data_IF_575165564911
#
_entry.id   IF_575165564911
#
_cell.length_a   1.000
_cell.length_b   1.000
_cell.length_c   1.000
_cell.angle_alpha   90.00
_cell.angle_beta   90.00
_cell.angle_gamma   90.00
#
_symmetry.space_group_name_H-M   'P 1'
#
loop_
_entity.id
_entity.type
_entity.pdbx_description
1 polymer ?
#
# COMPACT_ATOMS: atom_id res chain seq x y z
N UNK A 1 -47.02 1.26 -23.06
CA UNK A 1 -45.54 0.37 -22.11
C UNK A 1 -45.33 0.54 -20.73
N UNK A 2 -45.58 -0.12 -19.77
CA UNK A 2 -45.28 0.38 -18.39
C UNK A 2 -43.87 0.15 -18.33
N UNK A 3 -42.85 1.00 -18.47
CA UNK A 3 -41.54 0.59 -18.41
C UNK A 3 -40.93 -0.23 -17.02
N UNK A 4 -41.01 -1.23 -17.43
CA UNK A 4 -40.39 -2.10 -15.93
C UNK A 4 -39.66 -1.52 -15.20
N UNK A 5 -39.75 -1.07 -14.18
CA UNK A 5 -39.28 -0.10 -12.99
C UNK A 5 -37.97 -0.64 -12.69
N UNK A 6 -36.91 -1.60 -13.04
CA UNK A 6 -35.88 -2.79 -12.99
C UNK A 6 -34.67 -1.67 -12.53
N UNK A 7 -34.45 -1.44 -11.59
CA UNK A 7 -33.18 -0.92 -10.94
C UNK A 7 -32.11 -1.71 -11.40
N UNK A 8 -31.37 -0.88 -11.91
CA UNK A 8 -29.95 -1.06 -12.69
C UNK A 8 -29.05 -1.88 -11.20
N UNK A 9 -28.46 -3.00 -11.24
CA UNK A 9 -27.61 -3.56 -11.35
C UNK A 9 -25.94 -2.56 -11.16
N UNK A 10 -25.28 -3.60 -10.07
CA UNK A 10 -24.08 -2.67 -9.98
C UNK A 10 -23.56 -2.90 -11.78
N UNK A 11 -23.25 -4.22 -12.11
CA UNK A 11 -22.87 -5.15 -13.49
C UNK A 11 -23.37 -4.10 -14.16
N UNK A 12 -24.84 -4.03 -14.30
CA UNK A 12 -25.27 -2.84 -15.91
C UNK A 12 -23.95 -1.77 -15.33
N UNK A 13 -24.37 -0.74 -14.81
CA UNK A 13 -23.35 0.52 -14.55
C UNK A 13 -22.10 0.10 -14.57
N UNK A 14 -21.26 -0.93 -14.61
CA UNK A 14 -20.51 -1.15 -14.93
C UNK A 14 -20.10 -1.20 -16.36
N UNK A 15 -20.94 -2.04 -16.89
CA UNK A 15 -21.07 -1.99 -18.42
C UNK A 15 -21.54 -0.82 -19.20
N UNK A 16 -22.26 0.16 -18.40
CA UNK A 16 -22.78 1.73 -19.10
C UNK A 16 -20.97 2.16 -19.31
N UNK A 17 -20.13 2.49 -18.08
CA UNK A 17 -19.10 2.76 -17.91
C UNK A 17 -17.96 2.07 -19.17
N UNK A 18 -18.24 1.15 -19.29
CA UNK A 18 -16.88 0.21 -20.03
C UNK A 18 -17.61 0.71 -21.75
N UNK A 19 -18.74 0.69 -21.75
CA UNK A 19 -19.64 0.80 -23.35
C UNK A 19 -19.40 2.60 -23.64
N UNK A 20 -18.89 3.51 -22.86
CA UNK A 20 -18.93 4.87 -22.29
C UNK A 20 -17.93 5.11 -23.58
N UNK A 21 -17.97 6.33 -24.57
CA UNK A 21 -17.19 7.23 -25.12
C UNK A 21 -15.36 7.01 -23.93
N UNK A 22 -14.27 7.09 -24.76
CA UNK A 22 -13.64 7.13 -23.91
C UNK A 22 -12.79 8.66 -24.25
N UNK A 23 -14.20 9.76 -23.52
CA UNK A 23 -14.23 11.04 -22.96
C UNK A 23 -13.99 10.90 -21.86
N UNK A 24 -12.50 11.35 -20.79
CA UNK A 24 -12.95 11.85 -19.51
C UNK A 24 -13.96 12.24 -18.53
N UNK A 25 -14.27 13.59 -19.03
CA UNK A 25 -15.25 14.65 -18.93
C UNK A 25 -16.19 13.80 -18.86
N UNK A 26 -17.13 12.93 -19.92
CA UNK A 26 -18.13 12.41 -19.70
C UNK A 26 -18.31 11.75 -18.84
N UNK A 27 -17.07 10.73 -18.66
CA UNK A 27 -17.10 8.87 -17.67
C UNK A 27 -16.94 9.78 -16.60
N UNK A 28 -16.75 10.96 -16.15
CA UNK A 28 -16.58 11.79 -14.56
C UNK A 28 -18.43 12.00 -14.52
N UNK A 29 -18.74 13.05 -15.59
CA UNK A 29 -20.42 12.88 -15.33
C UNK A 29 -20.83 12.06 -15.07
N UNK A 30 -21.11 10.83 -15.42
CA UNK A 30 -21.61 9.45 -15.69
C UNK A 30 -21.59 8.78 -14.38
N UNK A 31 -20.28 8.67 -14.23
CA UNK A 31 -19.57 8.29 -12.80
C UNK A 31 -20.40 8.91 -12.02
N UNK A 32 -20.32 10.25 -11.46
CA UNK A 32 -20.96 11.02 -10.76
C UNK A 32 -22.40 10.92 -10.53
N UNK A 33 -23.08 10.81 -11.80
CA UNK A 33 -24.87 10.47 -11.57
C UNK A 33 -25.35 9.12 -10.80
N UNK A 34 -24.51 8.00 -10.76
CA UNK A 34 -24.07 6.59 -10.75
C UNK A 34 -24.27 6.48 -9.40
N UNK A 35 -23.19 7.50 -8.77
CA UNK A 35 -22.43 7.54 -7.29
C UNK A 35 -23.13 8.20 -6.64
N UNK A 36 -24.19 9.32 -7.07
CA UNK A 36 -24.87 10.26 -6.45
C UNK A 36 -26.20 9.03 -6.19
N UNK A 37 -26.92 8.54 -7.31
CA UNK A 37 -28.01 7.03 -6.77
C UNK A 37 -27.91 6.47 -5.66
N UNK A 38 -26.22 5.54 -5.78
CA UNK A 38 -25.80 4.62 -5.38
C UNK A 38 -25.88 5.36 -3.79
N UNK A 39 -25.14 6.66 -3.49
CA UNK A 39 -25.45 7.37 -2.05
C UNK A 39 -26.68 7.48 -1.51
N UNK A 40 -27.80 8.50 -2.36
CA UNK A 40 -29.31 8.53 -2.07
C UNK A 40 -30.23 6.96 -1.81
N UNK A 41 -29.63 6.01 -2.57
CA UNK A 41 -29.96 4.59 -1.82
C UNK A 41 -29.69 3.97 -0.69
N UNK A 42 -28.26 4.00 -0.42
CA UNK A 42 -28.23 3.90 0.77
C UNK A 42 -28.23 4.74 2.28
N UNK A 43 -28.40 5.86 1.63
CA UNK A 43 -28.95 6.75 2.75
C UNK A 43 -30.55 6.57 3.15
N UNK A 44 -31.25 6.34 2.36
CA UNK A 44 -32.17 5.59 2.49
C UNK A 44 -32.25 4.60 3.15
N UNK A 45 -31.39 3.66 3.51
CA UNK A 45 -31.20 2.70 4.12
C UNK A 45 -31.27 1.56 3.21
N UNK A 46 -31.53 1.58 1.84
CA UNK A 46 -31.45 0.68 0.95
C UNK A 46 -30.43 -0.28 1.06
N UNK A 47 -30.12 -1.69 0.51
CA UNK A 47 -29.29 -2.32 0.65
C UNK A 47 -28.89 -2.36 -1.09
N UNK A 48 -27.72 -2.07 -1.04
CA UNK A 48 -26.64 -2.85 -2.90
C UNK A 48 -26.83 -4.13 -2.63
N UNK A 49 -27.52 -5.07 -3.29
CA UNK A 49 -27.62 -6.37 -3.10
C UNK A 49 -26.48 -6.93 -4.33
N UNK A 50 -25.69 -8.52 -3.75
CA UNK A 50 -24.90 -8.81 -4.95
C UNK A 50 -25.94 -9.57 -5.95
N UNK A 51 -26.48 -9.13 -7.18
CA UNK A 51 -27.38 -9.95 -7.94
C UNK A 51 -26.57 -10.54 -9.14
N UNK A 52 -25.33 -10.04 -8.92
CA UNK A 52 -24.47 -10.96 -10.27
C UNK A 52 -22.77 -10.86 -9.72
N UNK A 53 -22.38 -12.27 -10.50
CA UNK A 53 -21.02 -12.01 -9.93
C UNK A 53 -19.82 -11.24 -10.08
N UNK A 54 -20.06 -10.15 -10.82
CA UNK A 54 -19.63 -9.43 -12.22
C UNK A 54 -20.10 -8.23 -11.14
N UNK A 55 -20.67 -7.97 -10.45
CA UNK A 55 -21.39 -6.66 -9.64
C UNK A 55 -20.17 -5.79 -9.27
N UNK A 56 -18.99 -6.34 -8.74
CA UNK A 56 -17.56 -5.97 -8.69
C UNK A 56 -16.94 -5.39 -9.34
N UNK A 57 -16.86 -5.67 -10.37
CA UNK A 57 -16.17 -5.14 -11.61
C UNK A 57 -16.29 -3.36 -11.55
N UNK A 58 -18.08 -3.03 -11.00
CA UNK A 58 -18.25 -1.47 -10.99
C UNK A 58 -17.07 -0.99 -9.88
N UNK A 59 -16.69 -1.41 -8.81
CA UNK A 59 -15.75 -0.76 -8.04
C UNK A 59 -14.32 -0.55 -8.61
N UNK A 60 -13.98 -1.20 -9.38
CA UNK A 60 -12.97 -1.41 -10.42
C UNK A 60 -12.84 -0.04 -11.17
N UNK A 61 -13.99 -0.18 -12.24
CA UNK A 61 -13.91 0.52 -13.09
C UNK A 61 -14.04 2.18 -12.56
N UNK A 62 -14.87 2.19 -11.61
CA UNK A 62 -15.36 3.53 -10.82
C UNK A 62 -13.51 4.19 -10.21
N UNK A 63 -12.83 3.31 -9.33
CA UNK A 63 -11.77 3.48 -9.21
C UNK A 63 -10.80 3.57 -10.60
N UNK A 64 -10.59 3.03 -11.31
CA UNK A 64 -9.92 3.49 -12.61
C UNK A 64 -10.19 4.83 -13.13
N UNK A 65 -11.49 5.26 -13.27
CA UNK A 65 -12.13 6.13 -14.29
C UNK A 65 -11.45 7.69 -12.77
N UNK A 66 -11.59 7.83 -11.56
CA UNK A 66 -11.69 8.39 -10.23
C UNK A 66 -10.02 8.70 -10.70
N UNK A 67 -9.11 7.77 -11.03
CA UNK A 67 -7.95 8.16 -10.66
C UNK A 67 -7.50 8.52 -12.12
N UNK A 68 -7.59 8.17 -12.74
CA UNK A 68 -7.47 8.71 -14.34
C UNK A 68 -7.75 10.30 -14.64
N UNK A 69 -8.92 10.59 -13.80
CA UNK A 69 -9.48 11.74 -13.68
C UNK A 69 -8.89 12.49 -12.58
N UNK A 70 -7.90 12.26 -11.57
CA UNK A 70 -7.36 12.49 -10.25
C UNK A 70 -8.46 13.33 -9.54
N UNK A 71 -9.57 13.13 -9.38
CA UNK A 71 -10.82 13.14 -8.74
C UNK A 71 -10.52 12.80 -7.41
N UNK A 72 -10.18 13.46 -6.22
CA UNK A 72 -10.28 12.88 -4.99
C UNK A 72 -11.83 12.69 -4.42
N UNK A 73 -12.64 13.93 -4.94
CA UNK A 73 -13.89 13.18 -4.27
C UNK A 73 -14.66 11.96 -5.05
N UNK A 74 -14.56 11.43 -6.30
CA UNK A 74 -14.84 10.72 -6.56
C UNK A 74 -13.80 9.38 -5.86
N UNK A 75 -13.25 9.63 -5.59
CA UNK A 75 -12.13 8.27 -5.30
C UNK A 75 -12.46 8.13 -4.03
N UNK A 76 -12.88 9.35 -2.88
CA UNK A 76 -13.56 9.00 -1.57
C UNK A 76 -15.15 8.64 -1.64
N UNK A 77 -16.03 9.00 -2.61
CA UNK A 77 -17.03 8.34 -2.78
C UNK A 77 -17.65 7.44 -3.35
N UNK A 78 -16.23 6.92 -4.21
CA UNK A 78 -16.14 5.06 -4.21
C UNK A 78 -15.96 3.91 -2.99
N UNK A 79 -14.79 4.47 -2.57
CA UNK A 79 -14.49 3.48 -1.12
C UNK A 79 -15.37 4.17 -0.50
N UNK A 80 -16.30 4.89 0.29
CA UNK A 80 -17.54 5.12 0.75
C UNK A 80 -18.31 4.18 0.22
N UNK A 81 -18.52 3.89 -0.87
CA UNK A 81 -19.84 3.20 -1.09
C UNK A 81 -19.37 1.81 -1.07
N UNK A 82 -18.05 1.46 -0.96
CA UNK A 82 -16.97 -0.03 -1.41
C UNK A 82 -17.37 0.09 0.10
N UNK A 83 -17.19 0.65 1.02
CA UNK A 83 -17.64 -0.11 2.75
C UNK A 83 -18.27 0.09 3.24
N UNK A 84 -20.08 0.74 2.57
CA UNK A 84 -20.95 1.00 3.33
C UNK A 84 -21.39 -0.27 3.57
N UNK A 85 -21.85 -0.58 5.06
CA UNK A 85 -22.16 -1.81 5.68
C UNK A 85 -23.75 -2.51 5.18
N UNK A 86 -24.63 -1.46 4.07
CA UNK A 86 -25.44 -1.50 3.36
C UNK A 86 -25.16 -2.25 2.01
N UNK A 87 -24.02 -2.23 2.01
CA UNK A 87 -23.44 -2.53 0.29
C UNK A 87 -22.99 -3.98 0.73
N UNK A 88 -23.70 -4.92 -0.12
CA UNK A 88 -23.08 -6.39 0.07
C UNK A 88 -22.37 -6.78 -1.20
N UNK A 89 -21.83 -5.94 -2.52
CA UNK A 89 -21.15 -6.56 -3.45
C UNK A 89 -19.80 -6.21 -2.68
N UNK A 90 -18.55 -6.91 -2.69
CA UNK A 90 -17.43 -7.14 -2.23
C UNK A 90 -16.60 -7.64 -3.42
N UNK A 91 -15.39 -7.22 -3.41
CA UNK A 91 -14.36 -7.80 -4.37
C UNK A 91 -13.87 -9.30 -3.63
N UNK A 92 -14.41 -10.02 -4.07
CA UNK A 92 -13.88 -11.89 -3.80
C UNK A 92 -12.68 -12.22 -4.33
N UNK A 93 -11.81 -11.25 -4.90
CA UNK A 93 -10.72 -12.12 -5.36
C UNK A 93 -9.62 -11.29 -4.78
N UNK A 94 -9.08 -11.57 -3.84
CA UNK A 94 -7.92 -11.43 -2.86
C UNK A 94 -6.73 -10.78 -3.17
N UNK A 95 -6.70 -10.59 -4.89
CA UNK A 95 -5.77 -9.52 -5.38
C UNK A 95 -5.98 -8.54 -6.15
N UNK A 96 -7.26 -8.77 -6.28
CA UNK A 96 -8.07 -7.68 -7.07
C UNK A 96 -8.65 -6.66 -5.89
N UNK A 97 -8.75 -6.96 -4.96
CA UNK A 97 -9.31 -6.22 -3.94
C UNK A 97 -7.69 -5.47 -3.19
N UNK A 98 -7.11 -6.02 -3.26
CA UNK A 98 -5.32 -5.33 -2.86
C UNK A 98 -5.07 -4.03 -4.27
N UNK A 99 -5.55 -5.05 -5.50
CA UNK A 99 -5.21 -3.92 -6.19
C UNK A 99 -6.03 -2.40 -6.04
N UNK A 100 -6.80 -2.74 -6.24
CA UNK A 100 -8.47 -1.96 -5.89
C UNK A 100 -8.15 -0.86 -4.82
N UNK A 101 -7.45 -1.40 -3.85
CA UNK A 101 -6.86 -0.21 -2.51
C UNK A 101 -5.15 0.28 -2.75
N UNK A 102 -4.49 -0.76 -3.19
CA UNK A 102 -3.52 0.08 -3.91
C UNK A 102 -3.42 1.52 -4.89
N UNK A 103 -4.40 1.51 -6.04
CA UNK A 103 -4.95 2.07 -6.59
C UNK A 103 -5.56 3.32 -6.21
N UNK A 104 -6.40 3.33 -5.48
CA UNK A 104 -6.50 4.17 -4.23
C UNK A 104 -6.02 5.14 -3.72
N UNK A 105 -5.18 4.37 -3.16
CA UNK A 105 -3.56 4.97 -2.33
C UNK A 105 -2.70 5.68 -3.48
N UNK A 106 -2.84 5.26 -4.45
CA UNK A 106 -1.71 5.74 -5.38
C UNK A 106 -2.47 7.39 -6.12
N UNK A 107 -4.00 6.93 -6.13
CA UNK A 107 -4.40 8.32 -6.86
C UNK A 107 -4.95 9.38 -5.57
N UNK A 108 -4.42 8.89 -4.81
CA UNK A 108 -4.66 10.02 -2.89
C UNK A 108 -3.50 10.56 -3.15
N UNK A 109 -1.81 9.79 -3.68
CA UNK A 109 -0.57 10.35 -3.26
C UNK A 109 -0.76 11.87 -4.31
N UNK A 110 -1.32 11.44 -5.08
CA UNK A 110 -1.13 12.52 -6.54
C UNK A 110 -2.06 13.54 -6.79
N UNK A 111 -3.00 13.21 -5.66
CA UNK A 111 -3.91 14.49 -5.26
C UNK A 111 -4.00 15.16 -3.96
N UNK A 112 -2.83 14.89 -3.30
CA UNK A 112 -2.49 14.81 -1.75
C UNK A 112 -0.91 15.94 -1.19
N UNK A 113 -1.51 16.69 -0.46
CA UNK A 113 0.07 16.75 0.02
C UNK A 113 0.69 15.45 0.54
N UNK A 114 2.16 15.67 0.90
CA UNK A 114 2.41 14.37 1.43
C UNK A 114 2.16 14.13 3.08
N UNK A 115 1.95 15.59 3.60
CA UNK A 115 1.42 15.52 5.30
C UNK A 115 0.27 15.02 4.90
N UNK A 116 -1.00 15.32 4.25
CA UNK A 116 -2.29 14.58 4.26
C UNK A 116 -1.73 13.37 3.75
N UNK A 117 -1.33 12.91 2.31
CA UNK A 117 -1.34 11.11 2.42
C UNK A 117 -0.78 10.71 3.34
N UNK A 118 0.01 10.87 3.98
CA UNK A 118 0.50 10.40 5.76
C UNK A 118 -0.62 9.66 6.44
N UNK A 119 -1.52 10.16 6.34
CA UNK A 119 -2.77 10.59 7.18
C UNK A 119 -3.88 9.10 6.69
N UNK A 120 -3.70 8.96 5.59
CA UNK A 120 -4.54 8.08 4.40
C UNK A 120 -3.50 6.89 4.46
N UNK A 121 -2.13 7.31 4.22
CA UNK A 121 -1.48 5.79 4.00
C UNK A 121 -1.47 5.09 5.31
N UNK A 122 -1.14 5.59 6.78
CA UNK A 122 -1.57 5.07 8.18
C UNK A 122 -2.69 4.37 8.08
N UNK A 123 -3.49 4.52 7.98
CA UNK A 123 -5.04 3.78 7.93
C UNK A 123 -4.78 2.14 7.23
N UNK A 124 -3.92 2.46 5.79
CA UNK A 124 -4.20 1.48 5.02
C UNK A 124 -3.23 0.57 4.74
N UNK A 125 -2.08 0.95 5.26
CA UNK A 125 -0.29 0.06 5.30
C UNK A 125 -0.06 0.20 7.13
N UNK A 126 0.21 -1.29 7.67
CA UNK A 126 -0.50 -2.51 6.90
C UNK A 126 -2.04 -2.92 6.99
N UNK A 127 -2.05 -2.09 7.51
CA UNK A 127 -3.39 -3.02 8.13
C UNK A 127 -4.44 -3.02 6.92
N UNK A 128 -4.80 -2.85 6.16
CA UNK A 128 -5.34 -3.16 4.77
C UNK A 128 -4.89 -3.71 3.81
N UNK A 129 -3.88 -3.12 3.58
CA UNK A 129 -2.92 -3.96 2.58
C UNK A 129 -1.36 -4.18 3.09
N UNK A 130 -0.40 -4.59 2.42
CA UNK A 130 0.69 -5.00 2.46
C UNK A 130 1.24 -3.52 2.06
N UNK A 131 2.80 -3.34 2.17
CA UNK A 131 3.60 -2.83 1.65
C UNK A 131 3.84 -3.28 0.50
N UNK A 132 3.50 -2.97 -0.87
CA UNK A 132 4.14 -3.31 -2.49
C UNK A 132 5.20 -2.88 -2.68
N UNK A 133 5.77 -3.42 -3.51
CA UNK A 133 6.71 -2.83 -4.30
C UNK A 133 6.39 -1.52 -5.46
N UNK A 134 5.10 -1.27 -6.18
CA UNK A 134 4.36 -0.31 -6.98
C UNK A 134 3.75 0.59 -5.73
N UNK A 135 3.51 0.86 -4.27
CA UNK A 135 3.23 1.39 -3.49
C UNK A 135 4.48 2.62 -3.29
N UNK A 136 5.58 1.97 -2.53
CA UNK A 136 6.40 2.23 -2.55
C UNK A 136 7.50 3.34 -3.87
N UNK A 137 7.60 2.13 -5.01
CA UNK A 137 7.67 2.97 -6.14
C UNK A 137 7.37 4.35 -6.11
N UNK A 138 5.91 4.20 -6.76
CA UNK A 138 5.18 5.37 -6.61
C UNK A 138 5.56 6.54 -5.43
N UNK A 139 5.54 6.27 -4.45
CA UNK A 139 5.33 7.33 -2.89
C UNK A 139 7.05 7.62 -3.33
N UNK A 140 8.09 6.82 -3.82
CA UNK A 140 9.06 7.18 -3.82
C UNK A 140 9.30 8.25 -4.98
N UNK A 141 8.91 8.29 -6.58
CA UNK A 141 9.17 9.15 -6.94
C UNK A 141 8.65 10.36 -7.01
N UNK A 142 7.52 10.16 -6.19
CA UNK A 142 6.93 11.46 -5.55
C UNK A 142 7.43 12.18 -4.99
N UNK A 143 7.92 11.46 -3.84
CA UNK A 143 8.87 12.38 -2.69
C UNK A 143 10.23 13.12 -3.99
N UNK A 144 10.87 12.30 -4.62
CA UNK A 144 11.83 12.10 -4.80
C UNK A 144 11.44 13.80 -6.28
N UNK A 145 10.60 13.94 -6.97
CA UNK A 145 9.80 14.63 -7.30
C UNK A 145 9.68 16.32 -6.95
N UNK A 146 9.28 16.16 -5.26
CA UNK A 146 8.81 17.19 -4.50
C UNK A 146 9.80 18.01 -4.06
N UNK A 147 10.00 19.68 -3.76
CA UNK A 147 11.14 20.30 -3.29
C UNK A 147 11.33 20.02 -2.20
N UNK A 148 12.43 20.45 -1.31
CA UNK A 148 12.82 19.87 0.06
C UNK A 148 12.15 20.43 1.07
N UNK A 149 11.18 21.58 0.89
CA UNK A 149 10.42 22.03 1.80
C UNK A 149 8.85 21.19 1.73
N UNK A 150 8.86 20.28 1.05
CA UNK A 150 7.84 19.27 1.06
C UNK A 150 7.87 18.23 1.98
N UNK A 151 9.18 18.06 2.88
CA UNK A 151 9.43 17.02 3.41
C UNK A 151 8.71 16.75 4.49
N UNK A 152 8.36 15.30 4.76
CA UNK A 152 7.07 15.11 5.75
C UNK A 152 7.93 13.42 6.39
N UNK A 153 8.62 14.17 7.49
CA UNK A 153 9.21 13.12 8.36
C UNK A 153 8.59 11.91 8.61
N UNK A 154 6.98 11.98 8.99
CA UNK A 154 6.45 11.05 9.60
C UNK A 154 6.00 9.97 8.46
N UNK A 155 6.01 10.47 7.81
CA UNK A 155 5.60 9.79 6.25
C UNK A 155 6.92 8.71 6.28
N UNK A 156 8.25 9.29 6.02
CA UNK A 156 9.36 8.71 5.65
C UNK A 156 9.77 7.56 6.78
N UNK A 157 9.29 8.03 7.95
CA UNK A 157 9.63 7.18 9.39
C UNK A 157 8.75 5.97 9.27
N UNK A 158 7.12 5.72 8.93
CA UNK A 158 6.92 5.45 9.07
C UNK A 158 6.78 4.42 7.72
N UNK A 159 7.18 4.42 6.55
CA UNK A 159 7.53 4.05 5.42
C UNK A 159 8.84 3.07 5.60
N UNK A 160 9.90 3.40 6.44
CA UNK A 160 11.18 2.98 7.10
C UNK A 160 10.92 1.72 7.72
N UNK A 161 9.91 1.79 9.03
CA UNK A 161 9.37 0.84 9.78
C UNK A 161 8.64 -0.29 8.71
N UNK A 162 7.74 -0.19 8.16
CA UNK A 162 6.72 -0.51 7.28
C UNK A 162 7.59 -1.77 6.48
N UNK A 163 9.12 -0.96 6.06
CA UNK A 163 10.35 -1.57 4.98
C UNK A 163 10.42 -2.60 5.49
N UNK A 164 11.24 -2.45 7.08
CA UNK A 164 11.89 -3.18 8.30
C UNK A 164 10.97 -4.57 8.16
N UNK A 165 9.66 -3.57 8.99
CA UNK A 165 8.79 -5.31 9.32
C UNK A 165 8.48 -6.10 8.16
N UNK A 166 8.16 -5.71 7.11
CA UNK A 166 7.67 -6.18 5.75
C UNK A 166 9.26 -7.44 5.85
N UNK A 167 10.24 -7.14 5.85
CA UNK A 167 11.52 -8.03 5.54
C UNK A 167 11.89 -8.48 4.27
N UNK A 168 10.57 -7.78 3.05
CA UNK A 168 10.72 -7.90 1.86
C UNK A 168 12.05 -7.71 0.91
N UNK A 169 13.11 -9.36 1.00
CA UNK A 169 13.72 -9.70 0.26
C UNK A 169 13.87 -9.67 -1.05
N UNK A 170 13.11 -9.40 -1.58
CA UNK A 170 12.88 -9.01 -3.31
C UNK A 170 13.26 -7.54 -3.35
N UNK A 171 13.43 -7.05 -2.58
CA UNK A 171 13.20 -4.98 -2.67
C UNK A 171 14.53 -4.66 -2.52
N UNK A 172 15.45 -4.82 -3.44
CA UNK A 172 16.54 -4.55 -3.62
C UNK A 172 17.06 -3.00 -4.17
N UNK A 173 16.15 -2.31 -4.14
CA UNK A 173 16.13 -0.91 -4.71
C UNK A 173 15.53 -0.25 -3.27
N UNK A 174 15.10 -0.79 -2.26
CA UNK A 174 13.82 -0.07 -1.59
C UNK A 174 15.48 0.33 -0.18
N UNK A 175 15.91 -0.35 0.19
CA UNK A 175 16.99 -0.28 1.14
C UNK A 175 18.32 0.78 0.79
N UNK A 176 18.36 1.01 -0.20
CA UNK A 176 19.79 1.76 -0.84
C UNK A 176 18.59 3.20 -0.94
N UNK A 177 17.04 3.20 -1.74
CA UNK A 177 16.81 4.41 -1.82
C UNK A 177 16.30 4.85 -0.13
N UNK A 178 15.91 4.14 0.82
CA UNK A 178 15.44 4.55 2.30
C UNK A 178 16.71 5.19 3.08
N UNK A 179 18.12 4.80 2.47
CA UNK A 179 19.33 5.69 3.08
C UNK A 179 19.29 6.89 2.09
N UNK A 180 18.95 6.68 0.44
CA UNK A 180 19.10 8.40 0.31
C UNK A 180 18.20 9.35 0.57
N UNK A 181 17.09 8.70 0.90
CA UNK A 181 16.12 9.75 1.24
C UNK A 181 16.51 9.85 2.77
N UNK A 182 16.66 9.14 4.02
CA UNK A 182 17.27 9.20 4.97
C UNK A 182 18.35 9.99 4.89
N UNK A 183 19.43 10.20 4.32
CA UNK A 183 20.84 11.09 4.27
C UNK A 183 20.19 12.36 3.28
N UNK A 184 19.21 12.74 2.89
CA UNK A 184 18.66 13.97 2.56
C UNK A 184 17.97 14.50 3.83
N UNK A 185 17.57 13.84 4.41
CA UNK A 185 17.21 14.69 5.61
C UNK A 185 18.19 15.33 6.59
N UNK A 186 18.21 16.46 6.74
CA UNK A 186 19.11 17.54 7.34
C UNK A 186 18.70 17.42 8.76
N UNK A 187 19.25 16.32 9.91
CA UNK A 187 18.21 16.39 11.23
C UNK A 187 18.36 17.64 12.12
N UNK A 188 19.54 18.24 11.70
CA UNK A 188 19.72 19.65 12.70
C UNK A 188 18.74 20.79 12.11
N UNK A 189 18.06 20.40 10.99
CA UNK A 189 17.39 21.73 10.17
C UNK A 189 15.97 21.35 10.16
N UNK A 190 15.55 19.98 9.82
CA UNK A 190 14.37 19.71 9.32
C UNK A 190 13.51 18.88 10.76
N UNK A 191 14.13 18.90 11.71
CA UNK A 191 13.66 17.70 13.06
C UNK A 191 13.77 18.29 13.70
N UNK A 192 12.80 18.26 14.94
CA UNK A 192 12.68 18.63 16.55
C UNK A 192 13.81 17.82 16.75
N UNK A 193 14.82 17.77 18.22
CA UNK A 193 15.58 17.10 19.02
C UNK A 193 15.21 15.83 19.12
N UNK A 194 14.23 15.81 19.15
CA UNK A 194 14.00 14.31 19.60
C UNK A 194 13.43 13.55 18.48
N UNK A 195 12.76 14.08 17.40
CA UNK A 195 12.79 13.72 16.47
C UNK A 195 14.28 13.27 15.29
N UNK A 196 14.85 13.91 15.86
CA UNK A 196 16.62 13.51 15.33
C UNK A 196 17.23 12.67 15.99
N UNK A 197 17.03 12.06 17.39
CA UNK A 197 17.04 10.95 18.59
C UNK A 197 16.50 9.86 17.16
N UNK A 198 15.36 10.01 17.06
CA UNK A 198 14.65 8.76 16.63
C UNK A 198 15.24 8.64 15.12
N UNK A 199 15.19 9.80 14.47
CA UNK A 199 16.15 9.33 12.87
C UNK A 199 17.55 8.69 13.09
N UNK A 200 18.23 8.89 14.32
CA UNK A 200 19.41 7.79 14.21
C UNK A 200 19.31 6.80 14.54
N UNK A 201 17.94 6.37 15.34
CA UNK A 201 18.23 4.66 15.87
C UNK A 201 17.22 4.07 14.70
N UNK A 202 16.59 5.26 13.87
CA UNK A 202 16.01 4.56 12.75
C UNK A 202 16.88 4.08 11.96
N UNK A 203 17.52 4.78 11.87
CA UNK A 203 19.40 4.46 10.22
C UNK A 203 19.71 3.43 11.02
N UNK A 204 20.18 3.19 12.36
CA UNK A 204 20.62 2.00 12.93
C UNK A 204 20.34 0.71 12.52
N UNK A 205 18.93 0.70 13.11
CA UNK A 205 18.11 -0.34 12.94
C UNK A 205 17.85 -0.77 11.24
N UNK A 206 17.70 0.70 10.94
CA UNK A 206 17.93 0.02 9.01
C UNK A 206 19.29 -0.39 8.47
N UNK A 207 20.47 -0.15 9.13
CA UNK A 207 21.50 -0.90 8.69
C UNK A 207 21.54 -2.31 8.95
N UNK A 208 21.19 -2.67 10.37
CA UNK A 208 21.02 -3.81 10.28
C UNK A 208 20.10 -4.86 9.51
N UNK A 209 19.22 -4.24 8.89
CA UNK A 209 17.96 -4.82 8.63
C UNK A 209 18.51 -5.44 7.25
N UNK A 210 19.14 -4.17 6.44
CA UNK A 210 19.98 -4.34 5.20
C UNK A 210 21.05 -5.23 5.00
N UNK A 211 21.86 -5.32 6.06
CA UNK A 211 22.63 -6.24 6.49
C UNK A 211 22.41 -7.61 6.79
N UNK A 212 21.33 -8.01 7.27
CA UNK A 212 20.27 -9.39 7.46
C UNK A 212 20.14 -9.79 6.10
N UNK A 213 19.30 -8.86 5.45
CA UNK A 213 18.87 -8.85 4.35
C UNK A 213 19.94 -9.50 2.73
N UNK A 214 21.03 -9.12 3.01
CA UNK A 214 22.39 -9.02 2.37
C UNK A 214 22.83 -10.60 2.34
N UNK A 215 22.97 -10.76 3.81
CA UNK A 215 23.62 -11.64 4.12
C UNK A 215 22.65 -13.12 3.64
N UNK A 216 21.45 -13.17 4.10
CA UNK A 216 20.56 -14.37 3.43
C UNK A 216 20.52 -14.36 2.38
N UNK A 217 20.53 -13.25 1.46
CA UNK A 217 20.84 -13.49 -0.08
C UNK A 217 21.89 -14.47 -0.76
N UNK A 218 22.68 -13.41 -0.16
CA UNK A 218 24.27 -14.38 -0.30
C UNK A 218 23.83 -15.95 -0.15
N UNK A 219 23.55 -16.36 0.83
CA UNK A 219 23.81 -17.57 1.44
C UNK A 219 22.65 -18.20 0.03
N UNK A 220 21.17 -17.48 0.01
CA UNK A 220 20.42 -18.32 -1.12
C UNK A 220 20.93 -18.31 -2.46
N UNK A 221 21.46 -17.74 -3.05
CA UNK A 221 22.64 -17.68 -4.15
C UNK A 221 23.38 -18.98 -4.45
N UNK A 222 24.71 -18.86 -3.04
CA UNK A 222 25.38 -20.02 -3.03
C UNK A 222 24.62 -21.66 -3.09
N UNK A 223 23.15 -21.83 -2.49
CA UNK A 223 22.22 -22.61 -2.44
C UNK A 223 22.01 -23.15 -3.32
N UNK A 224 21.74 -22.17 -4.68
CA UNK A 224 20.95 -21.99 -5.58
C UNK A 224 22.00 -22.62 -6.82
N UNK A 225 23.24 -21.92 -6.71
CA UNK A 225 24.42 -22.36 -7.78
C UNK A 225 24.75 -23.76 -7.30
N UNK A 226 24.88 -24.17 -6.06
CA UNK A 226 25.09 -25.79 -5.93
C UNK A 226 23.89 -26.94 -6.21
N UNK A 227 22.51 -26.50 -5.94
CA UNK A 227 21.47 -27.09 -6.78
C UNK A 227 21.82 -27.25 -8.50
N UNK A 228 22.20 -26.04 -9.02
CA UNK A 228 22.05 -25.99 -10.05
C UNK A 228 23.75 -26.49 -10.88
N UNK A 229 24.38 -27.92 -9.84
CA UNK A 229 25.41 -27.81 -10.38
C UNK A 229 26.80 -26.82 -10.72
N UNK A 230 26.80 -25.45 -10.17
CA UNK A 230 28.04 -24.78 -10.24
C UNK A 230 28.65 -25.17 -9.01
N UNK A 231 30.10 -25.25 -9.55
CA UNK A 231 30.72 -25.26 -8.31
C UNK A 231 31.08 -24.17 -7.42
N UNK A 232 30.62 -24.49 -6.21
CA UNK A 232 30.59 -23.68 -4.61
C UNK A 232 31.46 -24.34 -4.29
N UNK A 233 32.45 -23.11 -3.69
CA UNK A 233 33.41 -23.69 -2.57
C UNK A 233 32.54 -23.88 -1.09
N UNK A 234 32.79 -25.23 -0.73
CA UNK A 234 31.95 -25.81 0.75
C UNK A 234 32.00 -25.10 1.46
N UNK A 235 33.24 -24.03 1.61
CA UNK A 235 33.79 -22.95 2.73
C UNK A 235 32.52 -22.02 2.04
N UNK A 236 32.87 -21.52 1.30
CA UNK A 236 31.80 -20.16 0.92
C UNK A 236 30.30 -20.28 1.41
N UNK A 237 29.77 -21.96 0.75
CA UNK A 237 28.17 -21.90 1.69
C UNK A 237 28.33 -22.21 2.82
N UNK A 238 29.37 -22.82 3.51
CA UNK A 238 29.31 -22.56 5.25
C UNK A 238 29.59 -21.62 5.91
N UNK A 239 30.27 -20.30 5.10
CA UNK A 239 30.46 -18.98 5.54
C UNK A 239 29.36 -18.64 5.86
N UNK A 240 28.32 -18.55 4.83
CA UNK A 240 26.95 -17.62 4.69
C UNK A 240 26.24 -18.23 5.26
N UNK A 241 25.78 -19.52 5.52
CA UNK A 241 25.28 -20.26 6.88
C UNK A 241 25.53 -19.51 8.44
N UNK A 242 27.01 -19.37 8.12
CA UNK A 242 27.22 -19.22 9.71
C UNK A 242 26.32 -17.35 10.15
N UNK A 243 27.16 -16.97 9.00
CA UNK A 243 26.52 -15.53 9.41
C UNK A 243 24.93 -15.61 9.30
N UNK A 244 24.35 -16.43 8.25
CA UNK A 244 22.61 -16.11 8.41
C UNK A 244 22.40 -16.59 9.91
N UNK A 245 22.52 -17.48 10.82
CA UNK A 245 23.18 -18.20 12.03
C UNK A 245 22.93 -17.41 12.91
N UNK A 246 24.34 -16.35 12.90
CA UNK A 246 24.63 -15.74 13.96
C UNK A 246 23.60 -14.21 13.97
N UNK A 247 23.38 -13.74 12.73
CA UNK A 247 22.25 -12.61 12.54
C UNK A 247 20.60 -13.21 13.59
N UNK A 248 20.35 -14.64 13.06
CA UNK A 248 18.93 -14.89 13.73
C UNK A 248 19.66 -14.99 15.33
N UNK A 249 20.15 -15.45 15.48
CA UNK A 249 20.58 -15.87 17.15
C UNK A 249 20.64 -14.64 18.12
N UNK A 250 21.15 -13.24 17.17
CA UNK A 250 21.57 -11.65 17.70
C UNK A 250 19.86 -11.30 18.10
N UNK A 251 18.75 -11.72 16.97
CA UNK A 251 17.77 -10.74 17.67
C UNK A 251 16.31 -11.55 18.02
N UNK A 252 16.84 -12.88 18.32
CA UNK A 252 16.34 -13.63 19.88
C UNK A 252 16.26 -12.79 20.73
N UNK A 253 17.83 -12.36 20.96
CA UNK A 253 17.62 -11.35 22.29
C UNK A 253 17.03 -10.40 22.30
N UNK A 254 16.81 -9.64 21.51
CA UNK A 254 16.53 -7.93 20.96
C UNK A 254 14.51 -8.51 21.51
N UNK A 255 14.33 -9.26 20.82
CA UNK A 255 12.38 -9.51 20.55
C UNK A 255 11.54 -10.28 22.08
N UNK A 256 12.79 -10.45 22.92
CA UNK A 256 11.93 -10.70 24.14
C UNK A 256 11.87 -9.82 25.26
N UNK A 257 12.42 -8.66 24.34
CA UNK A 257 12.03 -7.10 25.08
C UNK A 257 10.85 -6.54 24.35
N UNK A 258 10.58 -6.76 23.44
CA UNK A 258 9.57 -6.25 22.36
C UNK A 258 8.59 -6.68 22.83
N UNK A 259 8.06 -7.75 23.07
CA UNK A 259 6.46 -8.56 22.68
C UNK A 259 5.52 -8.05 23.90
N UNK A 260 5.85 -7.03 24.94
CA UNK A 260 4.79 -7.02 25.85
C UNK A 260 4.25 -5.76 25.30
N UNK A 261 4.44 -5.42 23.96
CA UNK A 261 3.17 -3.92 24.17
C UNK A 261 2.56 -4.71 22.55
N UNK A 262 2.51 -5.81 22.35
CA UNK A 262 1.00 -5.70 21.14
C UNK A 262 -0.13 -6.90 21.99
N UNK A 263 -0.96 -6.74 22.72
CA UNK A 263 -2.04 -6.83 22.91
C UNK A 263 -2.83 -6.19 23.24
N UNK A 264 -3.80 -5.42 22.33
CA UNK A 264 -5.18 -5.35 22.35
C UNK A 264 -5.72 -5.04 21.47
N UNK A 265 -6.93 -5.28 20.94
CA UNK A 265 -8.16 -5.00 20.16
C UNK A 265 -7.59 -5.10 18.74
N UNK A 266 -8.26 -6.36 18.46
CA UNK A 266 -9.23 -7.07 17.40
C UNK A 266 -10.25 -7.36 17.34
N UNK A 267 -11.25 -6.30 18.08
CA UNK A 267 -12.27 -6.25 17.50
C UNK A 267 -13.31 -4.98 17.13
N UNK A 268 -13.94 -4.90 16.29
CA UNK A 268 -14.36 -3.99 14.83
C UNK A 268 -14.16 -3.44 13.83
N UNK A 269 -14.01 -4.49 12.76
CA UNK A 269 -14.36 -3.97 11.29
C UNK A 269 -15.14 -5.54 10.67
#
# INVERSE_FOLDING_TARGET
MKALNIEPSLFIYAKILELSPDDINYRIALLNEILTNLEEKLFNGKEIKNTNFDDQTFFLNSMSIASTAQSESLLDRTLEIYNNRNNRVKIVNARDEIRFFENYLIAKLCCLSLNNFFLVYKKFVPNIIPLTAIIFGTINNQINKRKPDEFCWPLLKRLTENFMNSRCAYMDKFGVFMIEQLREVRPNQHLSIEEAKEYFKLCERLINVIEEIDARREYLEQKRKKEEGILVEEEELNLAAEKEEKIKNELVDENVLSNEFYVEDRRLF
#
